data_IF_490588563643
#
_entry.id   IF_490588563643
#
_cell.length_a   1.000
_cell.length_b   1.000
_cell.length_c   1.000
_cell.angle_alpha   90.00
_cell.angle_beta   90.00
_cell.angle_gamma   90.00
#
_symmetry.space_group_name_H-M   'P 1'
#
loop_
_entity.id
_entity.type
_entity.pdbx_description
1 polymer ?
#
# COMPACT_ATOMS: atom_id res chain seq x y z
N UNK A 1 -2.32 23.86 -10.86
CA UNK A 1 -1.60 24.08 -8.92
C UNK A 1 -1.76 22.31 -8.92
N UNK A 2 -0.72 21.94 -8.33
CA UNK A 2 -0.68 20.64 -7.90
C UNK A 2 -0.24 20.60 -6.84
N UNK A 3 -1.05 20.02 -6.04
CA UNK A 3 -1.02 20.01 -4.26
C UNK A 3 0.18 18.86 -3.86
N UNK A 4 0.88 18.96 -2.86
CA UNK A 4 1.53 17.88 -2.87
C UNK A 4 0.99 16.91 -2.73
N UNK A 5 0.47 15.94 -3.15
CA UNK A 5 0.20 14.83 -3.08
C UNK A 5 0.66 14.02 -1.65
N UNK A 6 -0.44 14.08 -0.67
CA UNK A 6 0.08 13.69 1.20
C UNK A 6 0.68 12.40 0.68
N UNK A 7 1.76 12.38 1.83
CA UNK A 7 3.14 11.74 1.90
C UNK A 7 2.27 10.15 1.86
N UNK A 8 1.07 9.77 2.18
CA UNK A 8 0.32 9.23 2.28
C UNK A 8 0.08 8.48 0.76
N UNK A 9 -0.49 8.82 0.13
CA UNK A 9 -0.57 8.82 -1.26
C UNK A 9 0.39 8.93 -2.21
N UNK A 10 1.51 9.20 -1.86
CA UNK A 10 2.38 9.28 -2.80
C UNK A 10 2.86 7.70 -2.34
N UNK A 11 3.46 7.46 -1.51
CA UNK A 11 3.42 5.80 -1.19
C UNK A 11 2.35 4.66 -1.85
N UNK A 12 1.33 4.70 -1.77
CA UNK A 12 0.09 4.07 -2.14
C UNK A 12 0.58 4.30 -4.08
N UNK A 13 0.54 4.58 -4.59
CA UNK A 13 1.25 5.44 -5.89
C UNK A 13 2.23 4.72 -6.07
N UNK A 14 3.44 4.43 -5.48
CA UNK A 14 5.05 3.80 -5.62
C UNK A 14 4.07 2.70 -5.57
N UNK A 15 3.70 1.98 -4.64
CA UNK A 15 3.61 0.74 -4.45
C UNK A 15 2.54 0.33 -5.36
N UNK A 16 1.60 0.72 -6.10
CA UNK A 16 0.97 0.41 -7.39
C UNK A 16 1.46 0.25 -8.32
N UNK A 17 2.18 1.67 -8.96
CA UNK A 17 3.40 0.97 -9.93
C UNK A 17 4.32 0.33 -9.86
N UNK A 18 4.83 -1.11 -8.15
CA UNK A 18 5.64 -1.11 -8.38
C UNK A 18 4.66 -2.43 -8.71
N UNK A 19 3.56 -2.77 -8.14
CA UNK A 19 2.89 -4.24 -8.72
C UNK A 19 2.75 -4.06 -10.53
N UNK A 20 2.17 -3.01 -10.76
CA UNK A 20 1.28 -3.03 -11.82
C UNK A 20 3.32 -3.38 -12.93
N UNK A 21 4.41 -3.28 -12.65
CA UNK A 21 5.39 -3.40 -13.61
C UNK A 21 5.49 -5.38 -13.29
N UNK A 22 4.92 -6.13 -12.74
CA UNK A 22 4.46 -7.33 -12.54
C UNK A 22 3.09 -7.47 -13.41
N UNK A 23 2.59 -6.91 -13.74
CA UNK A 23 1.47 -7.14 -14.78
C UNK A 23 -0.11 -7.09 -13.42
N UNK A 24 0.32 -6.62 -12.23
CA UNK A 24 -0.80 -6.65 -11.58
C UNK A 24 -1.14 -5.05 -11.21
N UNK A 25 -1.44 -4.10 -12.11
CA UNK A 25 -2.15 -2.73 -11.87
C UNK A 25 -3.27 -2.44 -11.26
N UNK A 26 -3.60 -2.01 -10.34
CA UNK A 26 -4.62 -1.66 -9.13
C UNK A 26 -6.12 -1.20 -9.98
N UNK A 27 -6.94 -1.75 -10.31
CA UNK A 27 -7.79 -1.41 -10.77
C UNK A 27 -8.95 0.20 -10.34
N UNK A 28 -9.12 1.06 -10.99
CA UNK A 28 -10.31 1.94 -10.73
C UNK A 28 -10.92 2.14 -9.50
N UNK A 29 -12.26 0.66 -9.68
CA UNK A 29 -12.78 0.66 -8.58
C UNK A 29 -12.89 -0.27 -7.73
N UNK A 30 -11.18 -0.82 -7.77
CA UNK A 30 -10.66 -1.67 -6.63
C UNK A 30 -9.84 -0.93 -4.84
N UNK A 31 -10.53 -1.31 -3.74
CA UNK A 31 -10.14 -0.29 -3.28
C UNK A 31 -8.75 -0.85 -2.79
N UNK A 32 -8.22 -0.74 -1.29
CA UNK A 32 -7.07 -1.38 -0.66
C UNK A 32 -6.92 -2.74 -0.71
N UNK A 33 -8.34 -3.47 0.35
CA UNK A 33 -8.70 -4.65 0.67
C UNK A 33 -8.66 -5.77 -0.70
N UNK A 34 -9.38 -4.89 -1.50
CA UNK A 34 -10.00 -5.87 -2.47
C UNK A 34 -8.58 -6.23 -3.48
N UNK A 35 -7.67 -5.00 -3.89
CA UNK A 35 -6.48 -5.31 -4.58
C UNK A 35 -5.93 -6.19 -3.68
N UNK A 36 -5.60 -6.22 -2.35
CA UNK A 36 -4.55 -7.15 -1.46
C UNK A 36 -5.24 -8.76 -1.58
N UNK A 37 -6.57 -8.64 -2.01
CA UNK A 37 -6.75 -10.30 -2.26
C UNK A 37 -6.31 -10.77 -3.51
N UNK A 38 -6.37 -9.42 -4.03
CA UNK A 38 -6.12 -10.01 -5.97
C UNK A 38 -4.22 -10.12 -5.89
N UNK A 39 -3.93 -9.58 -5.26
CA UNK A 39 -2.19 -9.79 -4.76
C UNK A 39 -1.63 -11.25 -4.55
N UNK A 40 -2.78 -11.53 -3.83
CA UNK A 40 -2.32 -13.14 -3.04
C UNK A 40 -2.23 -14.24 -4.36
N UNK A 41 -2.95 -14.20 -5.81
CA UNK A 41 -2.62 -14.61 -6.97
C UNK A 41 -1.45 -14.38 -7.54
N UNK A 42 -0.66 -13.45 -7.31
CA UNK A 42 0.52 -13.18 -7.76
C UNK A 42 1.57 -14.18 -7.39
N UNK A 43 2.27 -14.69 -8.00
CA UNK A 43 3.60 -15.57 -7.82
C UNK A 43 4.65 -14.66 -7.22
N UNK A 44 4.89 -14.84 -5.83
CA UNK A 44 5.72 -13.99 -4.98
C UNK A 44 5.87 -14.74 -4.03
N UNK A 45 7.17 -14.83 -3.33
CA UNK A 45 7.46 -14.99 -1.84
C UNK A 45 5.70 -14.87 -0.74
N UNK A 46 5.95 -15.70 0.20
CA UNK A 46 5.03 -15.74 1.50
C UNK A 46 5.14 -14.63 1.98
N UNK A 47 6.58 -14.29 2.47
CA UNK A 47 6.78 -12.74 2.83
C UNK A 47 6.75 -11.75 2.05
N UNK A 48 6.70 -11.82 0.89
CA UNK A 48 6.12 -10.14 -0.16
C UNK A 48 4.35 -10.56 -0.01
N UNK A 49 4.03 -11.37 0.08
CA UNK A 49 2.33 -11.28 0.56
C UNK A 49 2.34 -10.60 1.81
N UNK A 50 2.81 -11.09 2.64
CA UNK A 50 2.77 -10.98 3.60
C UNK A 50 2.46 -9.17 3.73
N UNK A 51 4.00 -8.73 3.23
CA UNK A 51 4.10 -7.25 3.19
C UNK A 51 2.95 -6.29 2.22
N UNK A 52 2.81 -6.76 1.14
CA UNK A 52 1.70 -6.37 0.38
C UNK A 52 0.54 -6.74 1.47
N UNK A 53 -0.12 -7.77 1.74
CA UNK A 53 -1.35 -7.16 2.75
C UNK A 53 -0.86 -6.15 3.68
N UNK A 54 -0.15 -6.18 4.54
CA UNK A 54 0.51 -5.34 5.42
C UNK A 54 0.23 -3.84 5.31
N UNK A 55 1.14 -3.47 4.18
CA UNK A 55 0.81 -2.33 3.40
C UNK A 55 -0.02 -1.74 3.37
N UNK A 56 -1.21 -2.34 2.74
CA UNK A 56 -2.45 -1.93 2.08
C UNK A 56 -3.50 -1.90 3.40
N UNK A 57 -3.37 -3.02 4.50
CA UNK A 57 -4.14 -2.46 5.59
C UNK A 57 -3.67 -1.37 6.47
N UNK A 58 -2.93 -0.96 6.25
CA UNK A 58 -1.76 -0.21 6.97
C UNK A 58 -2.59 1.31 6.09
N UNK A 59 -2.24 1.11 5.31
CA UNK A 59 -2.83 2.26 4.44
C UNK A 59 -4.20 2.50 4.31
N UNK A 60 -5.09 1.55 4.52
CA UNK A 60 -6.82 1.96 4.33
C UNK A 60 -7.18 1.81 5.95
N UNK A 61 -6.21 1.85 7.15
CA UNK A 61 -6.58 2.49 8.24
C UNK A 61 -6.26 4.09 8.21
N UNK A 62 -5.13 3.95 7.27
CA UNK A 62 -4.84 5.78 7.62
C UNK A 62 -5.38 6.43 6.80
N UNK A 63 -6.15 6.31 5.71
CA UNK A 63 -6.88 6.86 4.71
C UNK A 63 -8.07 6.96 5.25
N UNK A 64 -8.91 5.76 5.61
CA UNK A 64 -9.92 5.94 6.02
C UNK A 64 -10.80 5.50 7.64
N UNK A 65 -9.23 5.27 8.34
CA UNK A 65 -9.78 5.30 9.87
C UNK A 65 -9.50 6.72 10.50
N UNK A 66 -10.49 6.52 11.24
CA UNK A 66 -10.11 8.07 12.19
C UNK A 66 -8.82 7.56 13.00
N UNK A 67 -7.78 8.28 12.83
CA UNK A 67 -6.33 7.71 13.40
C UNK A 67 -6.59 7.43 14.96
N UNK A 68 -6.34 6.32 15.25
CA UNK A 68 -5.78 5.98 16.37
C UNK A 68 -4.59 6.82 17.08
N UNK A 69 -3.79 6.65 18.24
CA UNK A 69 -3.04 7.28 18.57
C UNK A 69 -1.94 6.87 18.09
N UNK A 70 -1.78 6.24 17.53
CA UNK A 70 -0.49 5.93 16.93
C UNK A 70 0.24 6.96 16.12
N UNK A 71 1.44 7.59 16.09
CA UNK A 71 1.82 8.21 15.58
C UNK A 71 1.98 7.86 13.79
N UNK A 72 1.07 9.14 13.46
CA UNK A 72 1.21 9.23 11.93
C UNK A 72 2.50 9.11 10.96
N UNK A 73 3.62 9.54 11.75
CA UNK A 73 5.13 9.70 11.66
C UNK A 73 5.57 8.55 11.65
N UNK A 74 4.95 7.37 12.66
CA UNK A 74 5.84 6.32 12.44
C UNK A 74 5.04 4.88 11.51
N UNK A 75 3.74 5.38 11.23
CA UNK A 75 2.88 4.65 10.35
C UNK A 75 3.50 4.89 9.05
N UNK A 76 3.69 6.28 8.83
CA UNK A 76 4.16 6.46 7.19
C UNK A 76 5.61 5.67 7.10
N UNK A 77 6.79 5.96 8.37
CA UNK A 77 7.86 4.93 7.83
C UNK A 77 7.96 3.66 7.94
N UNK A 78 6.53 2.86 8.77
CA UNK A 78 6.55 1.58 8.70
C UNK A 78 5.86 1.09 7.16
N UNK A 79 5.26 2.09 6.28
CA UNK A 79 4.57 1.99 4.59
C UNK A 79 5.89 1.96 4.31
N UNK A 80 7.10 3.09 4.14
CA UNK A 80 7.90 2.84 3.74
C UNK A 80 9.18 1.40 3.69
N UNK A 81 9.26 1.24 4.89
CA UNK A 81 9.88 -0.11 4.81
C UNK A 81 8.91 -0.73 4.16
N UNK A 82 7.76 -1.22 4.13
CA UNK A 82 7.15 -2.45 3.63
C UNK A 82 7.41 -2.12 1.71
N UNK A 83 6.95 -1.00 1.80
CA UNK A 83 7.40 -0.31 0.10
C UNK A 83 8.35 -1.24 -0.48
N UNK A 84 9.62 -1.28 0.34
CA UNK A 84 10.87 -1.83 -0.39
C UNK A 84 10.51 -3.23 -0.67
N UNK A 85 10.05 -4.14 0.69
CA UNK A 85 9.91 -5.46 0.96
C UNK A 85 9.02 -5.94 -0.37
N UNK A 86 8.18 -4.94 -1.11
CA UNK A 86 6.98 -5.19 -1.72
C UNK A 86 7.79 -5.28 -3.64
N UNK A 87 9.04 -4.88 -3.92
CA UNK A 87 9.32 -4.88 -4.94
C UNK A 87 9.76 -5.63 -5.58
#
# INVERSE_FOLDING_TARGET
IGWPVAPLDGLYERFCRQQARHGYARRPDEGPLGYAARLRTMRASPDKHAAMEKFLTLYGALKYGAAGSESRSASLTTLKTLLTLCR
#
